data_IF_061892028783
#
_entry.id   IF_061892028783
#
_cell.length_a   1.000
_cell.length_b   1.000
_cell.length_c   1.000
_cell.angle_alpha   90.00
_cell.angle_beta   90.00
_cell.angle_gamma   90.00
#
_symmetry.space_group_name_H-M   'P 1'
#
loop_
_entity.id
_entity.type
_entity.pdbx_description
1 polymer ?
#
# COMPACT_ATOMS: atom_id res chain seq x y z
N UNK A 1 -22.90 -16.30 20.46
CA UNK A 1 -23.04 -16.96 19.01
C UNK A 1 -21.36 -16.69 18.71
N UNK A 2 -21.08 -17.90 18.18
CA UNK A 2 -19.59 -17.72 17.29
C UNK A 2 -20.03 -17.49 15.65
N UNK A 3 -19.83 -16.52 15.39
CA UNK A 3 -20.22 -15.91 14.02
C UNK A 3 -19.60 -16.97 12.82
N UNK A 4 -20.54 -17.98 12.19
CA UNK A 4 -19.82 -19.06 11.00
C UNK A 4 -18.51 -18.22 10.95
N UNK A 5 -17.76 -19.26 10.39
CA UNK A 5 -16.16 -18.44 9.89
C UNK A 5 -16.53 -18.88 8.65
N UNK A 6 -16.50 -17.92 8.06
CA UNK A 6 -17.12 -17.93 6.61
C UNK A 6 -15.11 -18.05 5.68
N UNK A 7 -15.45 -19.31 5.18
CA UNK A 7 -13.76 -19.60 4.27
C UNK A 7 -13.45 -18.51 3.40
N UNK A 8 -12.45 -18.00 3.35
CA UNK A 8 -12.29 -16.96 2.47
C UNK A 8 -12.11 -17.29 1.00
N UNK A 9 -12.76 -16.18 -0.07
CA UNK A 9 -12.86 -16.01 -1.09
C UNK A 9 -12.12 -16.66 -2.10
N UNK A 10 -12.52 -17.67 -2.89
CA UNK A 10 -11.28 -17.93 -4.12
C UNK A 10 -10.28 -17.08 -4.38
N UNK A 11 -9.13 -17.16 -5.04
CA UNK A 11 -8.54 -16.42 -5.77
C UNK A 11 -7.14 -16.92 -6.47
N UNK A 12 -7.49 -16.86 -7.91
CA UNK A 12 -6.46 -17.19 -8.93
C UNK A 12 -5.07 -17.52 -8.13
N UNK A 13 -4.00 -18.74 -8.10
CA UNK A 13 -2.86 -19.16 -8.15
C UNK A 13 -1.89 -18.20 -8.54
N UNK A 14 -1.05 -17.50 -7.94
CA UNK A 14 0.64 -17.59 -8.32
C UNK A 14 1.00 -18.48 -9.84
N UNK A 15 0.50 -19.56 -9.52
CA UNK A 15 0.70 -20.97 -10.63
C UNK A 15 -0.10 -21.11 -11.72
N UNK A 16 -1.22 -20.41 -11.26
CA UNK A 16 -1.94 -20.83 -12.67
C UNK A 16 -2.51 -20.16 -13.47
N UNK A 17 -1.24 -19.02 -14.04
CA UNK A 17 -1.00 -18.08 -15.26
C UNK A 17 0.12 -19.42 -15.93
N UNK A 18 -0.36 -19.34 -17.24
CA UNK A 18 0.50 -19.43 -18.96
C UNK A 18 1.33 -18.36 -18.27
N UNK A 19 2.67 -18.66 -18.57
CA UNK A 19 4.13 -17.56 -18.85
C UNK A 19 3.72 -17.27 -19.98
N UNK A 20 4.53 -15.72 -19.57
CA UNK A 20 4.57 -14.89 -21.04
C UNK A 20 5.39 -15.33 -21.99
N UNK A 21 5.55 -15.15 -23.29
CA UNK A 21 7.02 -15.85 -23.82
C UNK A 21 7.97 -15.05 -23.27
N UNK A 22 8.54 -14.66 -22.86
CA UNK A 22 10.01 -13.95 -22.39
C UNK A 22 10.22 -15.10 -21.47
N UNK A 23 9.51 -16.15 -20.83
CA UNK A 23 10.20 -16.84 -19.93
C UNK A 23 11.30 -17.95 -20.59
N UNK A 24 11.04 -17.56 -21.84
CA UNK A 24 12.39 -18.74 -22.55
C UNK A 24 13.75 -18.01 -22.76
N UNK A 25 13.98 -16.42 -22.05
CA UNK A 25 15.04 -15.97 -21.95
C UNK A 25 15.35 -15.97 -20.43
N UNK A 26 14.81 -17.05 -19.43
CA UNK A 26 15.48 -16.83 -17.92
C UNK A 26 15.76 -16.03 -17.53
N UNK A 27 15.46 -16.20 -16.21
CA UNK A 27 15.75 -15.09 -14.82
C UNK A 27 17.48 -14.32 -15.35
N UNK A 28 17.20 -12.94 -15.37
CA UNK A 28 18.20 -12.09 -15.54
C UNK A 28 18.96 -12.22 -14.19
N UNK A 29 20.25 -12.02 -14.39
CA UNK A 29 21.32 -11.58 -13.52
C UNK A 29 20.89 -10.55 -12.46
N UNK A 30 20.27 -9.53 -12.81
CA UNK A 30 20.11 -8.36 -12.19
C UNK A 30 18.84 -8.10 -13.31
N UNK A 31 17.64 -7.53 -12.76
CA UNK A 31 16.81 -6.63 -13.57
C UNK A 31 17.37 -5.35 -14.12
N UNK A 32 17.65 -5.35 -15.71
CA UNK A 32 18.31 -3.89 -15.97
C UNK A 32 17.80 -2.69 -15.39
N UNK A 33 18.62 -1.68 -15.50
CA UNK A 33 18.59 -0.21 -14.94
C UNK A 33 19.10 0.63 -16.15
N UNK A 34 19.52 0.29 -16.99
CA UNK A 34 20.16 0.95 -18.08
C UNK A 34 19.98 -0.13 -19.95
N UNK A 35 19.79 0.83 -20.24
CA UNK A 35 20.20 0.06 -21.71
C UNK A 35 20.69 -0.44 -22.65
N UNK A 36 21.90 -0.37 -21.96
CA UNK A 36 23.00 -1.49 -22.64
C UNK A 36 22.87 -2.76 -21.35
N UNK A 37 22.60 -2.95 -20.35
CA UNK A 37 22.16 -3.94 -19.73
C UNK A 37 20.85 -4.78 -20.16
N UNK A 38 20.17 -3.92 -20.98
CA UNK A 38 18.98 -4.97 -21.54
C UNK A 38 19.70 -5.15 -22.95
N UNK A 39 20.41 -4.37 -23.59
CA UNK A 39 21.15 -4.88 -24.31
C UNK A 39 22.03 -6.50 -24.69
N UNK A 40 22.46 -6.41 -23.21
CA UNK A 40 23.58 -6.98 -22.91
C UNK A 40 22.45 -8.82 -22.16
N UNK A 41 21.10 -8.66 -22.35
CA UNK A 41 19.94 -9.68 -22.33
C UNK A 41 19.50 -10.01 -23.10
N UNK A 42 20.20 -8.98 -24.49
CA UNK A 42 18.92 -9.20 -25.57
C UNK A 42 17.64 -8.81 -25.32
N UNK A 43 17.51 -7.95 -24.73
CA UNK A 43 15.84 -6.76 -24.50
C UNK A 43 15.42 -6.03 -25.61
N UNK A 44 14.97 -6.14 -26.21
CA UNK A 44 14.65 -4.73 -27.05
C UNK A 44 13.60 -3.35 -26.64
N UNK A 45 12.83 -4.31 -25.64
CA UNK A 45 11.91 -3.59 -24.63
C UNK A 45 11.31 -4.03 -23.01
N UNK A 46 10.99 -3.28 -22.35
CA UNK A 46 10.71 -3.92 -21.16
C UNK A 46 9.17 -3.84 -20.90
N UNK A 47 8.74 -5.17 -20.70
CA UNK A 47 7.24 -4.89 -20.36
C UNK A 47 6.58 -3.94 -19.26
N UNK A 48 7.24 -4.51 -18.37
CA UNK A 48 7.27 -3.65 -17.47
C UNK A 48 8.36 -2.32 -16.80
N UNK A 49 8.37 -1.47 -16.16
CA UNK A 49 9.56 -0.84 -15.95
C UNK A 49 8.43 -0.21 -14.01
N UNK A 50 9.51 -0.81 -13.23
CA UNK A 50 9.22 -0.20 -11.68
C UNK A 50 9.98 0.90 -11.28
N UNK A 51 9.68 1.80 -11.22
CA UNK A 51 10.36 3.45 -10.31
C UNK A 51 10.14 3.28 -9.11
N UNK A 52 11.00 3.13 -8.36
CA UNK A 52 11.47 3.36 -7.27
C UNK A 52 12.61 4.61 -6.17
N UNK A 53 12.14 4.62 -4.87
CA UNK A 53 12.51 5.71 -4.37
C UNK A 53 14.19 5.07 -3.48
N UNK A 54 14.16 4.03 -3.40
CA UNK A 54 15.40 2.88 -2.78
C UNK A 54 16.74 2.93 -3.76
N UNK A 55 17.82 2.84 -3.16
CA UNK A 55 18.29 1.84 -4.54
C UNK A 55 18.25 0.41 -4.67
N UNK A 56 18.21 0.20 -5.71
CA UNK A 56 17.82 -1.34 -6.39
C UNK A 56 19.08 -2.39 -5.45
N UNK A 57 18.58 -2.96 -4.62
CA UNK A 57 19.02 -4.43 -3.62
C UNK A 57 18.25 -5.77 -3.89
N UNK A 58 18.48 -6.48 -4.45
CA UNK A 58 18.08 -7.97 -5.20
C UNK A 58 17.90 -8.47 -4.14
N UNK A 59 16.93 -8.34 -3.19
CA UNK A 59 17.04 -9.15 -1.80
C UNK A 59 15.47 -9.02 -1.40
N UNK A 60 14.95 -10.29 -1.08
CA UNK A 60 13.75 -10.53 -0.61
C UNK A 60 13.05 -9.93 0.18
N UNK A 61 13.98 -8.69 1.22
CA UNK A 61 13.43 -8.02 2.08
C UNK A 61 12.51 -6.15 1.78
N UNK A 62 13.58 -5.94 -0.17
CA UNK A 62 12.97 -5.03 -0.93
C UNK A 62 11.66 -5.35 -1.59
N UNK A 63 10.92 -4.23 -1.56
CA UNK A 63 9.68 -4.87 -2.03
C UNK A 63 9.51 -4.62 -3.89
N UNK A 64 10.44 -3.77 -4.31
CA UNK A 64 10.33 -3.58 -5.79
C UNK A 64 11.12 -5.07 -6.28
N UNK A 65 11.87 -5.56 -5.58
CA UNK A 65 12.39 -6.14 -6.15
C UNK A 65 11.65 -7.54 -5.93
N UNK A 66 10.88 -7.57 -4.73
CA UNK A 66 9.92 -9.19 -4.79
C UNK A 66 8.81 -9.12 -5.95
N UNK A 67 8.52 -7.65 -6.29
CA UNK A 67 7.84 -7.27 -7.62
C UNK A 67 8.76 -7.53 -8.75
N UNK A 68 9.27 -7.23 -8.96
CA UNK A 68 10.11 -7.21 -10.55
C UNK A 68 10.71 -8.92 -10.20
N UNK A 69 11.04 -9.32 -9.66
CA UNK A 69 11.38 -11.44 -9.26
C UNK A 69 10.52 -11.41 -9.94
N UNK A 70 8.69 -11.33 -9.36
CA UNK A 70 7.64 -12.07 -9.32
C UNK A 70 7.15 -12.31 -10.73
N UNK A 71 6.95 -10.65 -11.13
CA UNK A 71 6.68 -10.26 -12.86
C UNK A 71 7.50 -10.92 -13.56
N UNK A 72 9.45 -11.12 -13.37
CA UNK A 72 10.05 -12.07 -14.63
C UNK A 72 9.67 -13.20 -14.21
N UNK A 73 9.11 -13.71 -13.35
CA UNK A 73 8.74 -15.20 -13.49
C UNK A 73 7.74 -15.72 -13.93
N UNK A 74 6.64 -14.77 -14.06
CA UNK A 74 5.72 -14.73 -14.81
C UNK A 74 5.78 -14.82 -16.50
N UNK A 75 7.44 -14.71 -16.53
CA UNK A 75 7.65 -14.22 -18.08
C UNK A 75 7.63 -13.07 -18.44
N UNK A 76 7.48 -11.99 -18.06
CA UNK A 76 7.80 -10.67 -18.32
C UNK A 76 8.94 -10.10 -18.25
N UNK A 77 9.35 -9.15 -19.06
CA UNK A 77 10.89 -8.71 -19.41
C UNK A 77 10.86 -7.52 -17.74
N UNK A 78 10.86 -7.09 -17.34
CA UNK A 78 10.83 -6.24 -15.91
C UNK A 78 12.27 -5.56 -15.57
N UNK A 79 12.32 -3.86 -15.78
CA UNK A 79 13.49 -2.59 -15.96
C UNK A 79 12.99 -1.93 -14.47
N UNK A 80 14.07 -1.63 -14.07
CA UNK A 80 14.06 -1.21 -12.44
C UNK A 80 14.90 0.44 -12.95
N UNK A 81 14.36 1.57 -12.24
CA UNK A 81 14.83 2.68 -12.04
C UNK A 81 14.87 3.36 -11.03
N UNK A 82 15.78 3.02 -10.19
CA UNK A 82 15.91 3.35 -9.40
C UNK A 82 16.41 5.27 -8.54
N UNK A 83 16.34 5.93 -7.92
CA UNK A 83 16.33 7.15 -7.80
C UNK A 83 16.42 7.68 -8.57
N UNK A 84 15.76 7.84 -9.37
CA UNK A 84 15.96 8.85 -10.87
C UNK A 84 15.47 10.54 -10.32
N UNK A 85 16.69 11.05 -11.35
CA UNK A 85 16.34 12.76 -11.09
C UNK A 85 15.03 13.62 -11.24
N UNK A 86 14.12 13.48 -10.33
CA UNK A 86 12.69 14.11 -10.61
C UNK A 86 12.94 15.32 -11.14
N UNK A 87 14.30 16.11 -11.35
CA UNK A 87 13.80 17.76 -11.81
C UNK A 87 13.53 17.52 -13.74
N UNK A 88 13.40 16.59 -13.94
CA UNK A 88 13.12 15.94 -15.30
C UNK A 88 12.68 14.87 -15.86
N UNK A 89 11.66 14.66 -16.48
CA UNK A 89 11.35 13.82 -16.86
C UNK A 89 12.46 12.62 -17.96
N UNK A 90 13.64 13.32 -18.34
CA UNK A 90 14.45 12.48 -19.15
C UNK A 90 15.44 11.19 -18.44
N UNK A 91 15.31 11.18 -17.02
CA UNK A 91 16.14 10.39 -16.14
C UNK A 91 14.70 8.93 -15.88
N UNK A 92 13.43 9.32 -16.36
CA UNK A 92 12.46 8.25 -16.47
C UNK A 92 12.15 7.74 -18.12
N UNK A 93 13.03 8.24 -19.04
CA UNK A 93 13.73 7.62 -20.35
C UNK A 93 14.39 6.90 -20.35
N UNK A 94 15.09 6.57 -19.43
CA UNK A 94 16.60 5.74 -19.86
C UNK A 94 16.28 4.31 -19.86
N UNK A 95 15.23 3.48 -19.95
CA UNK A 95 14.67 2.20 -20.08
C UNK A 95 13.64 2.29 -21.39
N UNK A 96 13.44 3.27 -22.30
CA UNK A 96 12.20 3.32 -23.11
C UNK A 96 10.98 3.09 -22.37
N UNK A 97 10.22 3.87 -23.57
CA UNK A 97 8.82 3.29 -23.03
C UNK A 97 8.12 1.31 -22.45
N UNK A 98 7.81 1.39 -21.81
CA UNK A 98 7.37 0.21 -21.09
C UNK A 98 5.83 -0.55 -22.04
N UNK A 99 6.44 -1.34 -22.43
CA UNK A 99 4.95 -2.09 -22.89
C UNK A 99 3.66 -1.84 -22.31
N UNK A 100 3.40 -2.69 -21.28
CA UNK A 100 2.38 -2.76 -20.44
C UNK A 100 1.93 -1.63 -19.78
N UNK A 101 3.22 -1.45 -18.30
CA UNK A 101 2.70 -0.22 -17.44
C UNK A 101 3.92 0.22 -16.40
N UNK A 102 3.60 1.16 -15.89
CA UNK A 102 4.57 1.82 -14.52
C UNK A 102 4.19 1.42 -13.51
N UNK A 103 5.18 0.76 -13.00
CA UNK A 103 4.58 0.39 -11.51
C UNK A 103 5.95 1.50 -10.62
N UNK A 104 4.91 2.48 -9.76
CA UNK A 104 5.66 3.25 -9.52
C UNK A 104 5.40 3.16 -7.72
N UNK A 105 6.78 3.30 -7.10
CA UNK A 105 7.04 3.25 -5.49
C UNK A 105 7.52 4.27 -4.74
N UNK A 106 7.15 4.94 -3.73
CA UNK A 106 8.14 5.43 -3.12
C UNK A 106 9.64 5.13 -2.47
N UNK A 107 9.56 3.33 -2.53
CA UNK A 107 10.86 2.45 -1.62
C UNK A 107 9.97 1.60 -0.44
N UNK A 108 10.90 1.25 0.61
CA UNK A 108 9.95 0.25 1.49
C UNK A 108 10.31 1.02 2.43
N UNK A 109 9.94 3.00 2.47
CA UNK A 109 10.13 3.72 3.24
C UNK A 109 8.99 4.73 2.72
N UNK A 110 8.27 5.41 3.78
CA UNK A 110 7.33 6.47 3.09
C UNK A 110 8.72 7.79 2.96
N UNK A 111 8.65 8.33 1.77
CA UNK A 111 9.80 9.43 1.73
C UNK A 111 9.70 10.90 2.57
N UNK A 112 8.66 10.84 3.08
CA UNK A 112 8.48 12.11 4.35
C UNK A 112 9.17 11.76 5.54
N UNK A 113 9.41 10.57 6.22
CA UNK A 113 9.42 9.58 7.52
C UNK A 113 10.78 9.27 6.51
N UNK A 114 11.47 9.28 5.82
CA UNK A 114 13.28 8.95 5.41
C UNK A 114 13.63 10.44 5.77
N UNK A 115 13.24 11.29 5.18
CA UNK A 115 13.68 12.88 4.92
C UNK A 115 13.92 13.34 6.63
N UNK A 116 12.68 13.35 6.97
CA UNK A 116 12.52 14.28 8.13
C UNK A 116 12.53 13.39 9.30
N UNK A 117 13.13 14.14 10.34
CA UNK A 117 12.68 13.35 11.88
C UNK A 117 11.08 13.86 12.20
N UNK A 118 10.74 13.11 13.26
CA UNK A 118 9.17 13.62 13.64
C UNK A 118 9.16 14.67 14.06
N UNK A 119 10.45 15.44 14.44
CA UNK A 119 10.42 16.84 14.83
C UNK A 119 10.47 17.90 13.89
N UNK A 120 10.39 17.48 12.71
CA UNK A 120 10.40 17.84 11.44
C UNK A 120 11.44 18.45 11.14
N UNK A 121 12.77 17.92 11.43
CA UNK A 121 14.17 18.46 10.65
C UNK A 121 14.75 17.59 10.05
N UNK A 122 15.18 18.21 8.70
CA UNK A 122 15.59 17.35 7.78
C UNK A 122 17.09 16.51 8.13
N UNK A 123 17.15 15.00 7.56
CA UNK A 123 18.23 14.28 7.71
C UNK A 123 19.49 14.74 6.62
N UNK A 124 20.45 14.26 7.03
CA UNK A 124 21.35 14.26 6.04
C UNK A 124 21.62 12.77 5.28
N UNK A 125 20.92 11.96 5.96
CA UNK A 125 21.20 10.64 5.69
C UNK A 125 20.11 10.13 5.18
N UNK A 126 20.49 8.96 4.73
CA UNK A 126 19.82 8.15 3.41
C UNK A 126 19.61 6.99 3.65
N UNK A 127 19.37 6.03 4.79
CA UNK A 127 19.81 4.53 4.58
C UNK A 127 19.50 3.56 3.58
N UNK A 128 18.68 4.02 2.16
CA UNK A 128 18.73 3.20 1.27
C UNK A 128 19.13 3.97 0.18
N UNK A 129 20.00 4.83 0.26
CA UNK A 129 20.45 5.58 -0.91
C UNK A 129 22.27 4.95 -0.79
N UNK A 130 22.97 5.11 -2.11
CA UNK A 130 23.98 5.03 -2.06
C UNK A 130 25.13 5.61 -0.94
N UNK A 131 25.95 5.59 -0.37
CA UNK A 131 26.80 5.79 0.53
C UNK A 131 26.31 6.72 1.81
N UNK A 132 24.75 6.08 1.84
CA UNK A 132 24.12 6.96 3.09
C UNK A 132 23.53 7.89 2.47
N UNK A 133 23.79 8.39 1.45
CA UNK A 133 23.50 10.01 0.72
C UNK A 133 21.82 10.36 0.36
N UNK A 134 21.72 11.50 1.78
CA UNK A 134 20.73 12.03 1.76
C UNK A 134 19.89 12.85 0.28
N UNK A 135 18.61 13.34 0.18
CA UNK A 135 18.25 14.08 -0.96
C UNK A 135 18.44 12.72 -2.04
N UNK A 136 17.83 12.03 -2.80
CA UNK A 136 17.90 11.00 -3.69
C UNK A 136 16.92 10.41 -3.85
N UNK A 137 15.95 11.40 -3.42
CA UNK A 137 14.08 11.02 -3.28
C UNK A 137 13.56 12.47 -3.21
N UNK A 138 12.49 12.46 -3.85
CA UNK A 138 11.78 13.74 -3.57
C UNK A 138 10.80 13.72 -2.60
N UNK A 139 10.03 14.58 -1.90
CA UNK A 139 9.25 14.60 -1.26
C UNK A 139 7.90 14.03 -1.53
N UNK A 140 7.40 13.03 -0.74
CA UNK A 140 5.91 12.24 -1.76
C UNK A 140 6.84 11.92 -2.81
N UNK A 141 7.48 11.22 -3.01
CA UNK A 141 8.07 10.41 -3.93
C UNK A 141 7.14 9.38 -5.38
N UNK A 142 6.12 9.03 -4.39
CA UNK A 142 5.16 8.57 -5.30
C UNK A 142 4.25 9.05 -6.29
N UNK A 143 3.85 10.72 -5.31
CA UNK A 143 3.41 11.35 -6.47
C UNK A 143 4.24 12.10 -7.45
N UNK A 144 5.38 12.15 -7.36
CA UNK A 144 6.69 13.04 -8.31
C UNK A 144 6.75 12.32 -9.49
N UNK A 145 7.66 10.82 -8.48
CA UNK A 145 7.68 9.87 -9.99
C UNK A 145 6.27 9.45 -10.78
N UNK A 146 5.28 9.16 -10.43
CA UNK A 146 3.72 8.80 -11.40
C UNK A 146 3.48 10.41 -12.12
N UNK A 147 3.74 11.52 -11.42
CA UNK A 147 3.69 12.51 -12.82
C UNK A 147 4.65 12.69 -14.06
N UNK A 148 6.05 12.17 -13.50
CA UNK A 148 7.46 12.13 -14.41
C UNK A 148 7.03 11.07 -15.05
N UNK A 149 6.94 10.22 -14.96
CA UNK A 149 6.18 8.91 -15.90
C UNK A 149 5.22 9.20 -16.72
N UNK A 150 4.56 9.89 -16.17
CA UNK A 150 3.32 10.68 -17.44
C UNK A 150 3.73 11.33 -18.35
N UNK A 151 4.57 12.15 -17.72
CA UNK A 151 5.54 13.41 -18.42
C UNK A 151 6.06 12.58 -19.67
N UNK A 152 6.81 11.41 -19.36
CA UNK A 152 7.78 10.79 -20.38
C UNK A 152 6.87 9.99 -21.64
N UNK A 153 5.95 9.64 -21.04
CA UNK A 153 4.95 8.56 -21.67
C UNK A 153 3.76 8.39 -21.43
N UNK A 154 2.96 9.55 -21.79
CA UNK A 154 1.32 10.21 -21.27
C UNK A 154 0.75 8.32 -21.55
N UNK A 155 0.34 8.02 -22.42
CA UNK A 155 -0.15 6.39 -23.07
C UNK A 155 -0.27 5.49 -22.08
N UNK A 156 1.28 5.59 -21.75
CA UNK A 156 1.08 4.38 -20.63
C UNK A 156 0.67 4.28 -19.35
N UNK A 157 -0.51 2.71 -18.72
CA UNK A 157 -1.24 3.13 -17.79
C UNK A 157 0.31 3.06 -16.53
N UNK A 158 -0.35 4.02 -15.70
CA UNK A 158 0.55 4.71 -14.32
C UNK A 158 0.14 3.74 -13.60
N UNK A 159 0.72 2.59 -12.46
CA UNK A 159 0.02 1.72 -11.28
C UNK A 159 1.10 2.20 -10.03
N UNK A 160 0.44 2.80 -9.24
CA UNK A 160 1.27 3.03 -7.45
C UNK A 160 1.05 2.16 -7.02
N UNK A 161 2.44 2.11 -6.01
CA UNK A 161 1.81 0.83 -4.68
C UNK A 161 3.18 1.63 -3.73
N UNK A 162 3.37 0.22 -2.73
CA UNK A 162 4.01 0.35 -1.68
C UNK A 162 3.08 0.98 -0.42
N UNK A 163 4.37 1.32 0.54
CA UNK A 163 3.50 1.55 2.17
C UNK A 163 3.10 3.05 1.76
N UNK A 164 3.41 3.98 0.95
CA UNK A 164 3.04 5.28 0.99
C UNK A 164 2.03 5.62 0.51
N UNK A 165 2.02 4.48 -0.91
CA UNK A 165 0.70 4.75 -1.33
C UNK A 165 -0.91 3.63 -0.88
N UNK A 166 -0.24 3.09 0.00
CA UNK A 166 -0.78 1.91 0.30
C UNK A 166 -1.80 2.54 1.60
N UNK A 167 -1.22 3.67 1.99
CA UNK A 167 -1.87 4.16 3.65
C UNK A 167 -2.40 5.45 3.19
N UNK A 168 -2.38 5.98 1.95
CA UNK A 168 -2.71 7.21 1.36
C UNK A 168 -4.26 7.03 0.39
N UNK A 169 -4.36 5.70 0.60
CA UNK A 169 -5.31 4.98 -0.57
C UNK A 169 -6.85 6.43 -0.45
N UNK A 170 -7.50 6.90 0.72
CA UNK A 170 -8.50 7.54 1.19
C UNK A 170 -8.19 9.00 1.40
N UNK A 171 -9.09 9.95 1.74
CA UNK A 171 -8.48 11.04 2.70
C UNK A 171 -7.89 10.85 3.72
N UNK A 172 -6.24 11.58 3.84
CA UNK A 172 -5.89 10.98 5.19
C UNK A 172 -4.90 12.05 5.82
N UNK A 173 -4.99 12.45 7.11
CA UNK A 173 -4.27 13.37 7.43
C UNK A 173 -2.89 12.98 7.31
N UNK A 174 -1.90 14.46 6.58
CA UNK A 174 -0.77 14.57 6.65
C UNK A 174 -0.09 15.55 7.66
N UNK A 175 0.49 14.49 8.54
CA UNK A 175 1.32 15.43 9.71
C UNK A 175 2.27 16.49 9.16
N UNK A 176 3.10 16.20 8.12
CA UNK A 176 4.16 17.62 7.83
C UNK A 176 3.64 18.34 7.57
N UNK A 177 2.07 18.61 6.90
CA UNK A 177 1.65 20.05 6.08
C UNK A 177 0.28 20.20 7.49
N UNK A 178 0.37 19.57 8.34
CA UNK A 178 -0.81 19.46 9.63
C UNK A 178 -2.10 19.69 9.01
N UNK A 179 -2.66 18.87 8.17
CA UNK A 179 -4.10 19.21 7.33
C UNK A 179 -4.21 18.01 7.15
N UNK A 180 -5.80 17.39 6.80
CA UNK A 180 -6.39 16.65 5.56
C UNK A 180 -6.46 16.56 4.18
N UNK A 181 -5.44 15.77 3.62
CA UNK A 181 -5.43 15.22 2.11
C UNK A 181 -6.47 14.47 1.51
N UNK A 182 -6.56 15.19 0.11
CA UNK A 182 -7.56 13.97 -0.29
C UNK A 182 -6.67 12.77 -0.91
N UNK A 183 -6.91 11.71 -1.36
CA UNK A 183 -6.17 10.33 -1.68
C UNK A 183 -4.67 10.35 -3.01
N UNK A 184 -4.39 9.84 -2.33
CA UNK A 184 -2.84 9.96 -3.74
C UNK A 184 -2.88 9.43 -4.78
N UNK A 185 -4.04 8.67 -4.99
CA UNK A 185 -4.40 8.65 -6.69
C UNK A 185 -5.05 10.13 -6.86
N UNK A 186 -5.46 10.28 -6.35
CA UNK A 186 -5.85 11.75 -7.69
C UNK A 186 -4.85 12.71 -7.43
N UNK A 187 -3.62 12.96 -6.36
CA UNK A 187 -2.58 14.02 -6.65
C UNK A 187 -1.30 13.30 -7.77
N UNK A 188 -1.65 11.86 -8.05
CA UNK A 188 -0.36 11.39 -8.82
C UNK A 188 -0.47 10.84 -10.39
N UNK A 189 -2.09 11.59 -9.87
CA UNK A 189 -2.56 11.18 -11.64
C UNK A 189 -2.58 9.90 -12.09
N UNK A 190 -2.79 8.85 -11.06
CA UNK A 190 -2.44 7.28 -11.31
C UNK A 190 -3.62 6.65 -11.75
N UNK A 191 -3.40 5.69 -12.61
CA UNK A 191 -4.98 4.90 -13.26
C UNK A 191 -4.90 3.83 -12.23
N UNK A 192 -4.18 3.76 -11.56
CA UNK A 192 -4.67 2.37 -10.58
C UNK A 192 -3.62 2.67 -9.27
N UNK A 193 -4.15 2.33 -8.14
CA UNK A 193 -3.22 2.45 -6.74
C UNK A 193 -3.64 0.64 -6.54
N UNK A 194 -2.21 0.16 -6.21
CA UNK A 194 -2.14 -1.21 -5.58
C UNK A 194 -2.10 -1.12 -4.27
N UNK A 195 -2.66 -1.73 -2.98
CA UNK A 195 -2.82 -1.50 -1.74
C UNK A 195 -2.49 -2.81 -0.82
N UNK A 196 -1.46 -2.98 0.39
CA UNK A 196 -0.81 -3.99 0.44
C UNK A 196 -0.27 -5.28 -0.34
N UNK A 197 -0.32 -6.53 0.29
CA UNK A 197 0.22 -7.13 -0.14
C UNK A 197 -0.09 -7.34 -2.04
N UNK A 198 0.62 -7.29 -2.63
CA UNK A 198 -0.05 -6.88 -4.37
C UNK A 198 -0.15 -7.85 -5.15
N UNK A 199 1.27 -8.71 -4.86
CA UNK A 199 1.03 -9.80 -5.60
C UNK A 199 0.44 -10.43 -7.07
N UNK A 200 -0.99 -11.11 -5.96
CA UNK A 200 -1.70 -11.45 -6.81
C UNK A 200 -2.36 -10.31 -7.98
N UNK A 201 -2.40 -9.03 -7.04
CA UNK A 201 -3.01 -7.90 -7.97
C UNK A 201 -2.20 -7.45 -9.49
N UNK A 202 -0.85 -7.90 -9.10
CA UNK A 202 -0.25 -7.42 -10.00
C UNK A 202 0.24 -8.22 -10.97
N UNK A 203 0.38 -9.68 -10.88
CA UNK A 203 -0.08 -10.72 -11.62
C UNK A 203 -0.94 -10.67 -12.49
N UNK A 204 -1.92 -10.38 -11.99
CA UNK A 204 -3.83 -10.82 -12.98
C UNK A 204 -3.60 -9.61 -14.01
N UNK A 205 -3.21 -8.54 -13.46
CA UNK A 205 -2.54 -6.72 -13.86
C UNK A 205 -2.03 -7.14 -15.03
N UNK A 206 -0.93 -7.76 -15.00
CA UNK A 206 0.48 -8.07 -16.24
C UNK A 206 -0.51 -9.13 -16.97
N UNK A 207 -1.16 -9.69 -16.71
CA UNK A 207 -1.58 -10.93 -17.47
C UNK A 207 -2.98 -10.43 -18.57
N UNK A 208 -3.66 -9.33 -17.82
CA UNK A 208 -5.30 -8.92 -18.61
C UNK A 208 -4.98 -7.94 -19.45
N UNK A 209 -3.56 -7.21 -19.11
CA UNK A 209 -3.10 -5.91 -19.90
C UNK A 209 -2.20 -6.71 -20.77
N UNK A 210 -1.59 -7.79 -20.71
CA UNK A 210 -1.23 -8.57 -21.84
C UNK A 210 -1.75 -9.41 -22.96
N UNK A 211 -3.32 -9.35 -22.43
CA UNK A 211 -4.42 -9.50 -23.33
C UNK A 211 -5.50 -8.66 -24.15
N UNK A 212 -4.91 -7.36 -23.88
CA UNK A 212 -5.19 -6.53 -24.37
C UNK A 212 -6.57 -5.65 -23.85
N UNK A 213 -6.48 -6.39 -22.53
CA UNK A 213 -7.97 -5.22 -21.85
C UNK A 213 -7.36 -4.22 -21.47
N UNK A 214 -8.22 -3.20 -21.27
CA UNK A 214 -7.50 -1.41 -20.88
C UNK A 214 -7.68 -1.30 -19.37
N UNK A 215 -6.87 -0.86 -18.74
CA UNK A 215 -7.00 -0.46 -17.13
C UNK A 215 -7.95 0.04 -16.68
N UNK A 216 -8.82 0.80 -17.39
CA UNK A 216 -9.85 1.04 -16.86
C UNK A 216 -11.20 0.76 -16.53
N UNK A 217 -10.68 -0.86 -17.72
CA UNK A 217 -12.44 -1.94 -17.45
C UNK A 217 -11.96 -2.51 -16.58
N UNK A 218 -10.67 -3.07 -16.03
CA UNK A 218 -10.31 -3.53 -14.55
C UNK A 218 -10.30 -3.10 -13.57
N UNK A 219 -11.67 -3.47 -13.00
CA UNK A 219 -12.26 -2.80 -11.90
C UNK A 219 -12.74 -3.33 -10.81
N UNK A 220 -12.21 -4.73 -10.75
CA UNK A 220 -13.04 -6.17 -10.13
C UNK A 220 -11.46 -6.68 -8.89
N UNK A 221 -10.29 -6.25 -9.72
CA UNK A 221 -8.79 -6.69 -8.73
C UNK A 221 -8.78 -6.18 -7.52
N UNK A 222 -8.69 -7.16 -6.06
CA UNK A 222 -9.06 -7.29 -5.08
C UNK A 222 -7.08 -6.24 -4.77
N UNK A 223 -7.39 -5.45 -3.43
CA UNK A 223 -5.99 -4.84 -3.41
C UNK A 223 -5.85 -3.54 -4.25
N UNK A 224 -7.50 -3.21 -4.55
CA UNK A 224 -6.43 -1.94 -5.63
C UNK A 224 -7.72 -1.18 -5.80
N UNK A 225 -7.14 0.02 -6.20
CA UNK A 225 -8.40 0.98 -5.83
C UNK A 225 -7.86 2.41 -7.04
N UNK A 226 -9.67 2.41 -7.46
CA UNK A 226 -9.31 3.22 -8.82
C UNK A 226 -10.12 4.97 -8.77
N UNK A 227 -10.06 5.90 -9.64
CA UNK A 227 -11.16 6.92 -9.49
C UNK A 227 -11.99 6.40 -10.32
N UNK A 228 -13.59 6.68 -10.60
CA UNK A 228 -14.58 6.60 -11.37
C UNK A 228 -15.61 7.91 -11.36
N UNK A 229 -16.40 8.23 -11.31
CA UNK A 229 -17.85 9.25 -11.50
C UNK A 229 -19.09 8.65 -11.35
N UNK A 230 -19.24 7.77 -11.86
CA UNK A 230 -20.59 6.32 -11.32
C UNK A 230 -20.59 5.54 -10.09
N UNK A 231 -21.85 5.32 -9.91
CA UNK A 231 -21.29 3.96 -8.87
C UNK A 231 -22.00 2.79 -10.04
N UNK A 232 -20.93 1.45 -9.97
CA UNK A 232 -21.45 0.59 -10.89
C UNK A 232 -22.65 -0.15 -10.43
N UNK A 233 -23.42 -0.39 -11.43
CA UNK A 233 -24.83 -1.13 -11.53
C UNK A 233 -24.68 -2.47 -10.73
N UNK A 234 -25.52 -2.60 -10.21
CA UNK A 234 -25.82 -3.99 -9.18
C UNK A 234 -25.13 -3.76 -7.76
N UNK A 235 -24.00 -2.68 -8.07
CA UNK A 235 -24.02 -2.56 -6.19
C UNK A 235 -24.96 -1.98 -5.62
N UNK A 236 -25.00 -1.99 -4.36
CA UNK A 236 -26.06 -1.23 -3.32
C UNK A 236 -25.25 -0.64 -2.42
N UNK A 237 -25.58 0.65 -2.64
CA UNK A 237 -24.34 1.70 -1.69
C UNK A 237 -24.90 1.48 -0.31
N UNK A 238 -24.22 1.93 0.87
CA UNK A 238 -24.34 1.49 2.28
C UNK A 238 -23.71 2.65 2.39
N UNK A 239 -24.57 3.89 3.58
CA UNK A 239 -23.89 4.61 4.31
C UNK A 239 -23.03 4.10 5.30
N UNK A 240 -21.85 5.34 5.66
CA UNK A 240 -20.37 4.49 6.77
C UNK A 240 -21.18 4.41 8.14
N UNK A 241 -22.24 5.64 8.52
CA UNK A 241 -23.22 5.20 9.82
C UNK A 241 -23.84 4.38 9.97
N UNK A 242 -24.07 3.46 9.07
CA UNK A 242 -24.70 2.40 9.08
C UNK A 242 -24.32 1.05 9.34
N UNK A 243 -22.74 1.53 8.96
CA UNK A 243 -22.10 0.41 9.86
C UNK A 243 -21.60 0.50 11.25
N UNK A 244 -21.03 2.11 11.16
CA UNK A 244 -20.65 2.56 12.54
C UNK A 244 -20.78 3.68 13.07
N UNK A 245 -21.86 4.22 13.66
CA UNK A 245 -22.25 5.41 14.62
C UNK A 245 -21.44 6.19 14.82
N UNK A 246 -20.73 6.93 14.89
CA UNK A 246 -19.77 8.28 15.72
C UNK A 246 -20.62 8.09 16.65
N UNK A 247 -19.75 7.43 18.00
CA UNK A 247 -19.99 7.96 19.49
C UNK A 247 -19.94 9.45 20.23
N UNK A 248 -20.37 9.83 21.11
CA UNK A 248 -20.46 10.80 21.70
C UNK A 248 -18.66 10.86 22.22
N UNK A 249 -18.06 12.51 21.99
CA UNK A 249 -16.91 12.57 22.58
C UNK A 249 -16.61 13.61 23.83
N UNK A 250 -16.40 12.29 24.79
CA UNK A 250 -15.74 12.65 25.33
C UNK A 250 -14.69 13.88 25.63
N UNK A 251 -14.27 14.96 26.52
CA UNK A 251 -13.38 15.75 27.06
C UNK A 251 -12.10 14.92 27.31
N UNK A 252 -10.92 14.97 26.64
CA UNK A 252 -9.99 14.07 27.14
C UNK A 252 -9.40 14.82 28.37
N UNK A 253 -9.17 14.43 29.69
CA UNK A 253 -8.19 14.89 30.68
C UNK A 253 -6.59 14.29 30.03
N UNK A 254 -6.04 15.52 30.09
CA UNK A 254 -4.34 15.49 29.84
C UNK A 254 -3.71 14.55 30.86
N UNK A 255 -2.98 13.41 30.14
CA UNK A 255 -2.74 11.94 31.22
C UNK A 255 -0.95 12.46 32.03
N UNK A 256 -0.71 13.96 31.47
CA UNK A 256 0.64 14.63 32.33
C UNK A 256 0.24 15.40 33.46
N UNK A 257 -1.28 15.61 33.73
CA UNK A 257 -1.64 16.14 35.34
C UNK A 257 -1.82 15.32 36.45
N UNK A 258 -1.01 15.91 37.17
CA UNK A 258 -1.42 14.84 38.66
C UNK A 258 -2.11 14.85 39.08
N UNK A 259 -2.80 14.01 39.03
CA UNK A 259 -4.33 13.90 39.61
C UNK A 259 -4.69 14.12 41.07
N UNK A 260 -3.03 14.17 41.84
CA UNK A 260 -2.77 13.97 43.34
C UNK A 260 -2.87 15.54 43.45
N UNK A 261 -3.14 16.44 42.61
CA UNK A 261 -3.44 17.79 43.12
C UNK A 261 -5.00 18.27 42.84
N UNK A 262 -5.55 18.29 44.14
CA UNK A 262 -7.06 19.03 43.73
C UNK A 262 -7.45 20.20 43.08
N UNK A 263 -6.48 21.16 43.27
CA UNK A 263 -6.63 22.06 42.58
C UNK A 263 -6.45 22.10 40.95
N UNK A 264 -5.50 21.63 40.47
CA UNK A 264 -5.52 21.42 38.74
C UNK A 264 -6.60 20.36 38.21
N UNK A 265 -6.96 19.46 39.15
CA UNK A 265 -8.23 18.35 38.57
C UNK A 265 -9.43 19.05 38.78
N UNK A 266 -9.55 19.88 39.78
CA UNK A 266 -10.66 20.77 39.53
C UNK A 266 -10.99 21.80 38.66
N UNK A 267 -10.05 22.46 37.83
CA UNK A 267 -9.64 23.21 37.01
C UNK A 267 -10.15 22.65 35.61
N UNK A 268 -10.20 21.74 35.44
CA UNK A 268 -9.78 20.49 34.14
C UNK A 268 -11.41 20.25 34.14
N UNK A 269 -12.12 19.57 35.22
CA UNK A 269 -13.30 19.30 35.48
C UNK A 269 -14.27 20.55 35.36
N UNK A 270 -13.60 21.71 35.43
CA UNK A 270 -14.31 23.31 35.30
C UNK A 270 -14.52 23.16 33.05
N UNK A 271 -13.57 23.28 32.86
CA UNK A 271 -13.90 23.19 31.55
C UNK A 271 -14.26 22.11 30.77
N UNK A 272 -14.36 21.01 31.12
CA UNK A 272 -15.15 20.14 30.31
C UNK A 272 -16.36 20.25 30.99
N UNK A 273 -17.20 20.84 31.81
CA UNK A 273 -18.48 21.06 32.40
C UNK A 273 -19.01 22.32 31.27
N UNK A 274 -18.17 22.82 30.86
CA UNK A 274 -18.43 24.17 29.78
C UNK A 274 -19.02 23.64 28.40
N UNK A 275 -19.13 22.57 28.06
CA UNK A 275 -19.19 22.02 27.05
C UNK A 275 -21.08 21.83 27.20
N UNK A 276 -21.97 23.06 26.01
CA UNK A 276 -23.23 22.54 26.38
C UNK A 276 -23.79 21.67 26.73
N UNK A 277 -24.94 20.72 27.11
CA UNK A 277 -25.67 19.97 26.91
C UNK A 277 -26.78 20.76 25.84
N UNK A 278 -26.78 20.33 24.57
CA UNK A 278 -28.25 20.50 23.58
C UNK A 278 -29.15 20.32 24.78
N UNK A 279 -29.63 21.50 25.23
CA UNK A 279 -30.80 21.27 25.95
C UNK A 279 -31.76 20.63 25.13
N UNK A 280 -32.23 19.15 24.82
CA UNK A 280 -33.38 19.01 24.24
C UNK A 280 -34.80 19.51 24.80
N UNK A 281 -35.54 20.25 24.42
CA UNK A 281 -36.47 20.64 24.89
C UNK A 281 -37.11 20.14 25.52
N UNK A 282 -38.26 20.41 26.62
CA UNK A 282 -39.42 19.45 27.44
C UNK A 282 -40.38 19.00 26.87
N UNK A 283 -40.34 19.08 25.26
CA UNK A 283 -41.26 18.96 24.51
C UNK A 283 -41.17 18.09 23.61
N UNK A 284 -39.52 17.62 23.11
CA UNK A 284 -38.86 16.80 22.40
C UNK A 284 -39.32 15.14 22.81
N UNK A 285 -40.48 14.42 21.61
CA UNK A 285 -40.13 13.43 21.79
C UNK A 285 -39.61 12.56 20.89
N UNK A 286 -38.98 11.72 22.11
CA UNK A 286 -37.41 10.96 21.24
C UNK A 286 -37.85 9.72 21.02
N UNK A 287 -38.17 9.85 19.62
CA UNK A 287 -38.48 8.73 18.58
C UNK A 287 -37.11 8.18 18.48
N UNK A 288 -37.31 6.70 19.24
CA UNK A 288 -36.47 5.71 19.08
C UNK A 288 -36.65 5.14 17.58
N UNK A 289 -36.03 5.59 16.28
CA UNK A 289 -36.05 4.79 15.26
C UNK A 289 -35.53 3.04 15.49
N UNK A 290 -36.23 2.31 16.14
CA UNK A 290 -35.69 1.22 16.10
C UNK A 290 -35.64 0.66 14.70
N UNK A 291 -34.13 0.69 14.00
CA UNK A 291 -34.01 0.10 12.93
C UNK A 291 -34.62 -1.25 12.52
N UNK A 292 -35.71 -1.51 11.59
CA UNK A 292 -36.37 -2.54 11.45
C UNK A 292 -35.66 -3.39 11.26
N UNK A 293 -35.47 -4.81 12.07
CA UNK A 293 -34.81 -6.13 11.96
C UNK A 293 -35.33 -6.68 10.85
N UNK A 294 -36.24 -5.96 9.68
CA UNK A 294 -36.40 -6.59 8.52
C UNK A 294 -35.06 -6.16 7.38
N UNK A 295 -34.46 -5.37 7.81
CA UNK A 295 -33.42 -4.71 6.86
C UNK A 295 -31.65 -5.56 7.26
N UNK A 296 -32.16 -6.02 8.02
CA UNK A 296 -30.62 -7.32 8.22
C UNK A 296 -31.25 -8.55 7.02
N UNK A 297 -32.37 -8.66 7.27
CA UNK A 297 -32.79 -10.25 5.98
C UNK A 297 -32.40 -9.57 4.59
N UNK A 298 -32.55 -8.19 4.14
CA UNK A 298 -32.23 -7.85 2.81
C UNK A 298 -31.69 -7.59 1.97
N UNK A 299 -30.26 -7.45 2.85
CA UNK A 299 -29.10 -6.68 2.53
C UNK A 299 -28.37 -7.61 1.47
N UNK A 300 -27.80 -6.92 0.00
CA UNK A 300 -27.30 -7.63 -0.49
C UNK A 300 -25.91 -8.70 -0.34
N UNK A 301 -25.58 -9.68 -1.30
CA UNK A 301 -24.53 -10.15 -0.90
C UNK A 301 -23.46 -8.92 -0.35
N UNK A 302 -22.20 -9.27 0.15
CA UNK A 302 -21.41 -8.32 0.69
C UNK A 302 -20.49 -7.69 -0.21
N UNK A 303 -19.89 -8.81 -1.57
CA UNK A 303 -19.45 -8.64 -2.95
C UNK A 303 -20.74 -7.51 -3.57
N UNK A 304 -21.38 -7.38 -3.52
CA UNK A 304 -22.45 -6.58 -3.93
C UNK A 304 -22.84 -5.31 -3.19
N UNK A 305 -22.52 -5.43 -2.18
CA UNK A 305 -21.86 -3.75 -1.14
C UNK A 305 -20.81 -3.05 -1.40
N UNK A 306 -21.29 -1.89 -1.42
CA UNK A 306 -19.95 -0.66 -1.19
C UNK A 306 -20.59 0.09 0.03
N UNK A 307 -19.43 0.45 0.34
CA UNK A 307 -19.81 1.29 1.71
C UNK A 307 -19.54 2.78 1.64
N UNK A 308 -19.92 3.69 1.34
CA UNK A 308 -20.11 5.24 1.30
C UNK A 308 -19.26 6.26 2.14
N UNK A 309 -18.11 6.07 2.52
CA UNK A 309 -17.50 7.25 3.72
C UNK A 309 -18.01 8.60 3.30
N UNK A 310 -17.61 9.08 4.07
CA UNK A 310 -17.70 10.52 4.29
C UNK A 310 -16.93 11.05 3.37
N UNK A 311 -17.42 12.31 2.36
CA UNK A 311 -16.38 13.07 1.55
C UNK A 311 -15.28 13.23 1.88
N UNK A 312 -14.30 13.84 0.86
CA UNK A 312 -13.08 14.47 1.49
C UNK A 312 -13.50 15.77 2.17
N UNK A 313 -14.21 16.07 1.15
CA UNK A 313 -14.92 18.25 2.13
C UNK A 313 -15.37 18.03 3.57
N UNK A 314 -16.14 16.95 3.67
CA UNK A 314 -16.43 16.71 5.54
C UNK A 314 -15.96 16.03 6.41
N UNK A 315 -14.81 15.30 5.71
CA UNK A 315 -13.47 14.86 6.74
C UNK A 315 -12.49 15.86 6.62
N UNK A 316 -12.45 16.57 6.14
CA UNK A 316 -11.26 17.77 6.09
C UNK A 316 -12.06 18.72 7.13
N UNK A 317 -13.22 19.36 7.52
CA UNK A 317 -13.57 19.82 8.41
C UNK A 317 -14.26 19.58 9.77
N UNK A 318 -14.49 17.96 9.65
CA UNK A 318 -14.70 17.75 10.86
C UNK A 318 -13.60 16.66 11.36
N UNK A 319 -13.29 16.72 12.43
CA UNK A 319 -11.81 15.36 13.14
C UNK A 319 -13.01 14.29 13.39
N UNK A 320 -14.07 14.16 13.91
CA UNK A 320 -15.30 12.87 14.24
C UNK A 320 -15.21 12.67 12.84
N UNK A 321 -15.52 13.13 11.72
CA UNK A 321 -15.94 12.01 10.55
C UNK A 321 -14.63 11.89 10.12
N UNK A 322 -13.53 12.30 10.34
CA UNK A 322 -12.21 11.82 10.04
C UNK A 322 -12.04 10.71 10.50
N UNK A 323 -12.06 10.45 11.91
CA UNK A 323 -11.90 9.40 12.79
C UNK A 323 -13.08 8.31 12.46
N UNK A 324 -14.43 8.39 12.13
CA UNK A 324 -15.19 7.37 11.56
C UNK A 324 -14.91 6.72 10.58
N UNK A 325 -14.54 8.08 9.44
CA UNK A 325 -14.01 7.30 7.93
C UNK A 325 -12.60 6.31 8.09
N UNK A 326 -12.37 6.76 9.31
CA UNK A 326 -10.76 5.89 9.09
C UNK A 326 -10.39 4.85 10.19
N UNK A 327 -12.14 4.65 11.14
CA UNK A 327 -12.56 3.53 11.46
C UNK A 327 -13.06 2.74 10.40
N UNK A 328 -14.11 3.05 10.38
CA UNK A 328 -14.56 2.11 8.73
C UNK A 328 -13.43 1.22 7.81
N UNK A 329 -12.46 2.09 7.66
CA UNK A 329 -11.57 1.75 6.47
C UNK A 329 -10.69 0.64 7.54
N UNK A 330 -10.14 0.48 8.79
CA UNK A 330 -9.81 -0.84 10.06
C UNK A 330 -10.77 -1.68 9.66
N UNK A 331 -12.29 -1.45 10.10
CA UNK A 331 -13.00 -2.49 10.19
C UNK A 331 -13.16 -3.24 8.82
N UNK A 332 -12.95 -2.51 7.75
CA UNK A 332 -12.84 -3.46 6.22
C UNK A 332 -11.38 -4.16 6.07
N UNK A 333 -10.92 -4.13 6.71
CA UNK A 333 -9.32 -4.88 6.69
C UNK A 333 -9.32 -6.45 6.35
N UNK A 334 -10.00 -7.30 6.97
CA UNK A 334 -10.37 -8.19 6.39
C UNK A 334 -10.85 -9.09 5.45
N UNK A 335 -9.64 -9.51 4.48
CA UNK A 335 -10.82 -10.23 3.21
C UNK A 335 -11.78 -11.37 2.99
N UNK A 336 -11.82 -11.50 4.18
CA UNK A 336 -13.02 -12.57 4.28
C UNK A 336 -14.17 -11.84 4.02
N UNK A 337 -14.53 -10.68 4.87
CA UNK A 337 -15.54 -10.06 4.73
C UNK A 337 -15.70 -8.41 4.24
N UNK A 338 -14.71 -7.82 4.32
CA UNK A 338 -14.37 -6.92 3.70
C UNK A 338 -15.49 -6.23 2.46
N UNK A 339 -16.11 -5.28 2.44
CA UNK A 339 -16.72 -4.89 1.18
C UNK A 339 -16.03 -3.83 0.40
N UNK A 340 -16.66 -3.41 -0.79
CA UNK A 340 -15.57 -2.32 -1.44
C UNK A 340 -15.97 -1.22 -0.43
N UNK A 341 -15.30 -0.21 -0.84
CA UNK A 341 -15.40 0.98 -0.09
C UNK A 341 -15.25 2.43 -1.27
N UNK A 342 -16.02 3.63 -0.78
CA UNK A 342 -15.99 4.50 -1.97
C UNK A 342 -16.24 5.96 -0.95
N UNK A 343 -15.31 6.75 -1.74
CA UNK A 343 -15.18 8.37 -0.55
C UNK A 343 -15.44 9.25 -2.38
N UNK A 344 -16.16 9.83 -2.03
CA UNK A 344 -16.27 10.70 -2.61
C UNK A 344 -15.06 12.12 -2.32
N UNK A 345 -14.58 12.78 -4.01
CA UNK A 345 -13.79 13.67 -3.45
C UNK A 345 -13.67 14.87 -4.57
N UNK A 346 -14.48 16.25 -4.47
CA UNK A 346 -15.21 16.98 -5.41
C UNK A 346 -16.02 16.04 -6.06
N UNK A 347 -16.12 16.06 -7.81
CA UNK A 347 -16.67 15.87 -8.49
C UNK A 347 -16.76 14.17 -8.99
N UNK A 348 -15.41 13.70 -7.86
CA UNK A 348 -14.91 12.17 -8.87
C UNK A 348 -15.18 11.51 -7.01
N UNK A 349 -15.49 9.71 -7.32
CA UNK A 349 -15.35 9.05 -6.55
C UNK A 349 -14.02 8.55 -6.66
N UNK A 350 -13.42 7.87 -5.65
CA UNK A 350 -12.54 7.37 -5.19
C UNK A 350 -12.95 5.81 -4.78
N UNK A 351 -12.57 4.98 -5.57
CA UNK A 351 -13.19 3.08 -5.85
C UNK A 351 -12.18 2.35 -4.64
N UNK A 352 -12.63 1.51 -3.75
CA UNK A 352 -11.18 0.87 -2.80
C UNK A 352 -12.13 -0.53 -3.05
N UNK A 353 -11.70 -1.71 -3.94
CA UNK A 353 -11.63 -2.84 -4.22
C UNK A 353 -11.25 -3.27 -2.43
N UNK A 354 -12.07 -4.36 -2.01
CA UNK A 354 -12.03 -5.47 -0.98
C UNK A 354 -10.15 -6.06 -1.25
N UNK A 355 -9.41 -5.95 0.41
CA UNK A 355 -8.19 -6.53 0.63
C UNK A 355 -7.68 -7.72 -0.11
N UNK A 356 -6.58 -8.07 -0.47
CA UNK A 356 -5.65 -8.81 -1.30
C UNK A 356 -6.58 -10.40 -0.05
N UNK A 357 -6.44 -11.62 -0.87
CA UNK A 357 -6.33 -12.71 -0.65
C UNK A 357 -5.10 -12.68 -0.16
N UNK A 358 -4.75 -13.28 0.70
CA UNK A 358 -3.51 -13.76 1.45
C UNK A 358 -2.57 -15.27 0.74
N UNK A 359 -1.87 -14.65 0.24
CA UNK A 359 -0.67 -16.37 0.02
C UNK A 359 -0.68 -17.45 0.79
N UNK A 360 -0.73 -18.04 -0.01
CA UNK A 360 -1.05 -19.68 0.90
C UNK A 360 0.76 -20.23 1.32
N UNK A 361 0.82 -21.00 1.80
CA UNK A 361 2.44 -21.20 2.31
C UNK A 361 3.20 -21.55 1.13
N UNK A 362 2.46 -22.23 0.36
CA UNK A 362 3.16 -22.72 -0.91
C UNK A 362 3.55 -21.54 -1.81
N UNK A 363 2.62 -20.50 -2.43
CA UNK A 363 3.05 -19.19 -2.98
C UNK A 363 3.87 -18.20 -2.30
N UNK A 364 3.86 -18.75 -1.24
CA UNK A 364 4.61 -17.66 -0.11
C UNK A 364 6.02 -17.98 -0.58
N UNK A 365 6.33 -19.60 -0.38
CA UNK A 365 7.48 -20.03 -0.64
C UNK A 365 7.97 -19.89 -1.80
N UNK A 366 7.33 -19.96 -2.76
CA UNK A 366 7.26 -19.42 -4.49
C UNK A 366 8.12 -17.81 -4.54
N UNK A 367 7.41 -17.04 -3.98
CA UNK A 367 8.19 -15.69 -3.92
C UNK A 367 9.07 -15.38 -3.12
N UNK A 368 9.63 -15.90 -2.23
CA UNK A 368 10.98 -16.00 -1.64
C UNK A 368 12.12 -17.27 -1.97
N UNK A 369 11.71 -18.02 -2.51
CA UNK A 369 12.56 -18.67 -3.37
C UNK A 369 12.82 -18.35 -4.86
N UNK A 370 12.37 -17.45 -5.11
CA UNK A 370 12.76 -16.45 -6.49
C UNK A 370 14.87 -16.19 -6.55
N UNK A 371 15.19 -16.20 -8.00
CA UNK A 371 16.74 -15.91 -8.06
C UNK A 371 16.90 -14.80 -7.25
N UNK A 372 16.84 -14.23 -6.43
CA UNK A 372 17.74 -13.01 -5.94
C UNK A 372 18.90 -13.24 -5.85
N UNK A 373 19.57 -12.46 -5.96
CA UNK A 373 21.06 -12.01 -6.23
C UNK A 373 21.63 -11.96 -4.66
N UNK A 374 20.76 -11.18 -3.68
CA UNK A 374 21.38 -11.18 -2.38
C UNK A 374 22.08 -9.80 -2.04
N UNK A 375 22.27 -8.99 -3.15
CA UNK A 375 23.63 -7.81 -2.83
C UNK A 375 23.04 -6.94 -3.94
N UNK A 376 23.60 -5.62 -3.81
CA UNK A 376 23.10 -4.16 -4.48
C UNK A 376 23.27 -4.48 -5.68
N UNK A 377 22.62 -3.41 -6.51
CA UNK A 377 22.85 -3.59 -7.87
C UNK A 377 24.49 -3.73 -8.92
N UNK A 378 25.53 -4.06 -9.49
CA UNK A 378 26.82 -3.71 -9.60
C UNK A 378 26.81 -1.98 -9.95
N UNK A 379 25.99 -1.57 -10.40
CA UNK A 379 26.37 0.00 -10.77
C UNK A 379 26.92 0.66 -9.34
N UNK A 380 25.97 0.30 -8.46
CA UNK A 380 27.20 1.37 -6.94
C UNK A 380 28.09 0.79 -6.41
N UNK A 381 28.94 -0.23 -7.23
CA UNK A 381 30.13 -0.77 -7.12
C UNK A 381 30.33 -1.06 -5.72
N UNK A 382 31.32 -0.48 -5.41
CA UNK A 382 31.76 -0.21 -3.62
C UNK A 382 30.81 0.43 -2.50
N UNK A 383 29.83 1.11 -2.96
CA UNK A 383 28.79 2.05 -2.00
C UNK A 383 28.39 1.46 -1.18
N UNK A 384 28.46 1.72 0.43
CA UNK A 384 27.58 1.56 1.04
C UNK A 384 25.93 1.65 1.00
N UNK A 385 25.46 0.60 1.43
CA UNK A 385 23.69 1.22 1.39
C UNK A 385 23.45 0.28 3.17
N UNK A 386 23.58 1.32 3.82
CA UNK A 386 23.33 0.65 5.48
C UNK A 386 21.97 0.14 5.74
N UNK A 387 20.79 0.00 5.52
CA UNK A 387 19.67 -0.99 5.16
C UNK A 387 19.88 -2.22 4.78
N UNK A 388 20.67 -2.18 3.61
CA UNK A 388 21.68 -3.11 3.44
C UNK A 388 21.69 -4.36 4.23
N UNK A 389 23.24 -3.78 4.15
CA UNK A 389 24.03 -3.83 5.42
C UNK A 389 23.55 -4.34 6.84
N UNK A 390 22.32 -4.06 7.53
CA UNK A 390 21.75 -4.62 8.64
C UNK A 390 20.89 -5.38 7.91
N UNK A 391 20.10 -6.15 7.35
CA UNK A 391 19.30 -7.14 6.89
C UNK A 391 19.94 -8.17 5.77
N UNK A 392 21.36 -7.86 5.35
CA UNK A 392 21.45 -8.78 4.00
C UNK A 392 21.34 -10.36 4.30
N UNK A 393 22.07 -10.62 5.68
CA UNK A 393 21.56 -12.00 6.63
C UNK A 393 20.47 -12.32 7.55
N UNK A 394 19.65 -11.42 6.91
CA UNK A 394 18.18 -11.90 7.59
C UNK A 394 16.87 -12.48 6.79
N UNK A 395 16.42 -13.58 7.47
CA UNK A 395 15.73 -14.23 6.74
C UNK A 395 14.22 -13.79 7.31
N UNK A 396 13.22 -13.55 6.04
CA UNK A 396 11.67 -13.25 6.58
C UNK A 396 10.83 -14.53 6.53
N UNK A 397 10.47 -15.10 7.85
CA UNK A 397 9.89 -16.12 7.99
C UNK A 397 8.16 -16.34 7.69
N UNK A 398 7.84 -14.37 8.03
CA UNK A 398 6.49 -14.46 8.06
C UNK A 398 6.00 -13.02 7.75
N UNK A 399 4.57 -12.88 7.56
CA UNK A 399 4.33 -11.37 6.93
C UNK A 399 3.23 -11.54 7.68
N UNK A 400 2.38 -10.13 8.07
CA UNK A 400 0.79 -9.90 8.47
C UNK A 400 1.35 -9.65 9.64
N UNK A 401 0.30 -8.70 10.56
CA UNK A 401 0.27 -8.41 11.67
C UNK A 401 -1.49 -8.79 12.45
N UNK A 402 -1.78 -9.47 13.28
CA UNK A 402 -2.31 -9.51 14.43
C UNK A 402 -3.05 -8.86 15.16
N UNK A 403 -2.09 -8.69 15.70
CA UNK A 403 -1.94 -7.37 16.77
C UNK A 403 -2.85 -6.07 16.75
N UNK A 404 -2.68 -5.38 15.47
CA UNK A 404 -3.48 -4.44 15.07
C UNK A 404 -3.21 -3.21 15.54
N UNK A 405 -2.20 -3.09 16.15
CA UNK A 405 -1.91 -1.97 16.79
C UNK A 405 -2.09 -0.77 16.65
N UNK A 406 -2.50 0.24 17.43
CA UNK A 406 -3.10 1.62 16.63
C UNK A 406 -1.66 2.80 16.03
N UNK A 407 -0.28 2.21 16.75
CA UNK A 407 0.79 2.80 16.06
C UNK A 407 1.29 2.00 14.81
N UNK A 408 1.05 1.07 14.72
CA UNK A 408 1.88 0.46 13.53
C UNK A 408 1.58 0.03 12.13
N UNK A 409 1.67 0.52 11.08
CA UNK A 409 0.54 0.10 9.67
C UNK A 409 0.84 -0.79 8.95
N UNK A 410 1.79 -2.00 9.68
CA UNK A 410 1.52 -3.43 9.06
C UNK A 410 -0.08 -4.10 8.87
N UNK A 411 -0.70 -3.38 10.06
CA UNK A 411 -1.98 -4.21 10.05
C UNK A 411 -2.34 -3.24 8.73
N UNK A 412 -2.34 -2.63 8.38
CA UNK A 412 -3.48 -1.99 7.44
C UNK A 412 -2.65 -1.95 5.81
N UNK A 413 -1.13 -1.86 6.18
CA UNK A 413 -0.39 -2.51 4.91
C UNK A 413 -0.72 -3.63 4.76
N UNK A 414 -0.11 -5.00 5.64
CA UNK A 414 0.06 -6.39 5.26
C UNK A 414 -1.30 -6.94 5.61
N UNK A 415 -2.17 -5.99 6.12
CA UNK A 415 -3.36 -7.08 6.58
C UNK A 415 -3.21 -8.00 7.86
N UNK A 416 -4.64 -8.56 9.03
CA UNK A 416 -4.55 -9.48 10.00
C UNK A 416 -3.71 -10.63 10.24
N UNK A 417 -3.83 -11.21 8.57
CA UNK A 417 -3.55 -12.48 8.58
C UNK A 417 -2.14 -12.92 8.86
N UNK A 418 -1.63 -13.76 9.45
CA UNK A 418 -0.25 -14.26 9.37
C UNK A 418 -0.26 -15.02 8.04
N UNK A 419 0.42 -14.41 7.10
CA UNK A 419 1.14 -15.70 6.36
C UNK A 419 2.24 -16.58 7.16
N UNK A 420 2.85 -17.39 6.72
CA UNK A 420 4.27 -18.20 6.96
C UNK A 420 4.26 -19.11 5.79
N UNK A 421 6.15 -18.89 5.93
CA UNK A 421 6.98 -19.70 4.82
C UNK A 421 6.84 -21.22 5.51
N UNK A 422 7.27 -21.86 4.79
CA UNK A 422 7.73 -23.35 5.16
C UNK A 422 8.83 -23.76 5.63
N UNK A 423 8.83 -24.29 6.34
CA UNK A 423 10.48 -24.72 7.36
C UNK A 423 11.25 -25.03 6.45
N UNK A 424 10.69 -26.09 5.28
CA UNK A 424 11.69 -25.79 4.28
C UNK A 424 12.18 -24.88 3.26
N UNK A 425 11.58 -23.81 3.23
CA UNK A 425 11.83 -23.03 2.03
C UNK A 425 12.74 -22.06 3.46
N UNK A 426 12.36 -21.77 4.18
CA UNK A 426 13.27 -20.89 5.37
C UNK A 426 14.99 -21.59 5.38
N UNK A 427 14.93 -23.31 5.29
CA UNK A 427 16.19 -23.96 5.40
C UNK A 427 16.83 -23.62 4.11
N UNK A 428 16.12 -23.26 2.55
CA UNK A 428 16.67 -23.25 1.47
C UNK A 428 17.42 -22.12 0.96
N UNK A 429 16.91 -20.91 1.93
CA UNK A 429 17.44 -19.51 2.00
C UNK A 429 18.49 -19.73 2.75
N UNK A 430 18.16 -19.74 3.98
CA UNK A 430 19.74 -20.47 5.06
C UNK A 430 20.78 -20.65 4.91
N UNK A 431 20.71 -21.86 3.87
CA UNK A 431 21.77 -22.78 3.18
C UNK A 431 22.42 -21.79 1.74
N UNK A 432 21.05 -20.90 1.05
CA UNK A 432 21.91 -20.42 0.10
C UNK A 432 22.43 -19.37 0.45
N UNK A 433 22.07 -18.43 1.98
CA UNK A 433 22.70 -17.45 2.52
C UNK A 433 24.71 -17.60 2.63
N UNK A 434 24.57 -18.73 3.00
CA UNK A 434 26.34 -19.60 3.09
C UNK A 434 27.51 -19.03 1.56
N UNK A 435 26.38 -18.79 0.37
CA UNK A 435 27.30 -18.28 -1.32
C UNK A 435 27.25 -16.93 -0.81
N UNK A 436 26.48 -15.90 0.60
CA UNK A 436 26.45 -14.27 0.27
C UNK A 436 28.09 -13.73 0.37
N UNK A 437 28.98 -12.58 0.27
CA UNK A 437 29.76 -12.22 1.01
C UNK A 437 30.01 -11.86 1.88
N UNK A 438 30.51 -11.78 2.97
CA UNK A 438 30.60 -11.74 4.30
C UNK A 438 29.75 -12.32 5.15
N UNK A 439 29.20 -13.44 4.89
CA UNK A 439 28.57 -14.41 5.37
C UNK A 439 28.88 -14.84 7.04
N UNK A 440 29.14 -14.76 8.16
CA UNK A 440 29.47 -15.12 8.95
C UNK A 440 29.03 -16.53 9.84
N UNK A 441 27.82 -16.53 9.47
CA UNK A 441 27.12 -17.87 10.26
C UNK A 441 25.96 -17.57 10.99
N UNK A 442 26.12 -16.09 11.11
CA UNK A 442 25.02 -15.22 11.79
C UNK A 442 23.61 -15.08 11.03
N UNK A 443 22.53 -15.43 11.43
CA UNK A 443 21.14 -15.13 10.92
C UNK A 443 20.14 -14.64 11.57
#
# INVERSE_FOLDING_TARGET
MSAPSRSLPEASSLFSYEKFWAECLGPAPFLPMSRAEMDALGWDVCDVIIVTGDAYVDLPTFGMAIMGRLLESQGYRVGIISQPDWLSADAFKVLGKPRLFWGVTAGNMDSMINRYTADRKIRSDDAYSPNDEGGKRPDRACVVYAQRVREAFPDVPVVIGGIEASLRRIAHYDYWQDKVRRSILLDAKADLLMYGNAERAIVDLAHRLNRGEKIQDITDLRGTAFVRRDTPAGFFEVNSTQVDAPGRIDSHINPYINTADPSACEIEKQKTSEADPVALDDGAQVITLRPSTAMKNRMPPREKTVIRLPSFERVKEDPVRYAHANRVLHLETNPGNARALVQRHGDRDVWINPPPIPLSTEEMDFVYDLPYSRVPHPVYGGARIPAHEMIRFSVNIMRGCFGGCTFCSITEHEGRIIQSRSHDSILREVGQMKGTPGFTGVV
#
